data_IF_048588243809
#
_entry.id   IF_048588243809
#
_cell.length_a   1.000
_cell.length_b   1.000
_cell.length_c   1.000
_cell.angle_alpha   90.00
_cell.angle_beta   90.00
_cell.angle_gamma   90.00
#
_symmetry.space_group_name_H-M   'P 1'
#
loop_
_entity.id
_entity.type
_entity.pdbx_description
1 polymer ?
#
# COMPACT_ATOMS: atom_id res chain seq x y z
N UNK A 1 -56.07 40.16 32.06
CA UNK A 1 -55.66 38.76 31.91
C UNK A 1 -55.09 38.48 30.38
N UNK A 2 -54.22 38.60 30.35
CA UNK A 2 -53.92 38.38 28.73
C UNK A 2 -53.00 36.57 28.99
N UNK A 3 -53.13 35.92 28.36
CA UNK A 3 -52.81 34.90 28.51
C UNK A 3 -51.58 34.12 27.12
N UNK A 4 -50.63 33.93 27.59
CA UNK A 4 -49.67 33.90 26.77
C UNK A 4 -49.20 32.26 27.07
N UNK A 5 -50.05 31.79 25.72
CA UNK A 5 -49.69 30.61 24.91
C UNK A 5 -48.72 30.52 24.24
N UNK A 6 -47.68 30.37 25.16
CA UNK A 6 -46.47 29.61 24.34
C UNK A 6 -46.92 28.20 23.49
N UNK A 7 -47.13 28.55 22.20
CA UNK A 7 -46.67 27.60 20.89
C UNK A 7 -45.42 26.99 20.93
N UNK A 8 -45.08 25.60 21.98
CA UNK A 8 -44.03 25.11 21.67
C UNK A 8 -44.69 24.17 20.35
N UNK A 9 -44.09 24.95 18.95
CA UNK A 9 -43.86 23.59 18.09
C UNK A 9 -42.92 22.66 18.24
N UNK A 10 -43.24 21.18 18.24
CA UNK A 10 -42.32 20.53 18.21
C UNK A 10 -41.46 20.28 17.00
N UNK A 11 -40.17 20.72 16.86
CA UNK A 11 -39.82 21.01 15.72
C UNK A 11 -38.86 19.18 15.37
N UNK A 12 -39.82 19.16 14.18
CA UNK A 12 -39.27 17.27 13.74
C UNK A 12 -38.37 17.84 12.80
N UNK A 13 -37.13 17.22 13.47
CA UNK A 13 -35.53 17.15 12.83
C UNK A 13 -35.79 15.81 11.98
N UNK A 14 -35.04 15.84 10.68
CA UNK A 14 -34.81 15.03 9.65
C UNK A 14 -33.54 14.16 10.48
N UNK A 15 -33.70 13.03 10.41
CA UNK A 15 -32.57 12.09 10.39
C UNK A 15 -32.13 10.89 9.24
N UNK A 16 -31.04 10.57 9.17
CA UNK A 16 -30.47 9.37 8.41
C UNK A 16 -30.74 7.74 8.92
N UNK A 17 -31.26 7.46 10.45
CA UNK A 17 -31.50 6.77 11.01
C UNK A 17 -29.94 5.50 10.74
N UNK A 18 -28.60 6.35 11.15
CA UNK A 18 -27.36 6.11 11.18
C UNK A 18 -27.55 4.53 11.83
N UNK A 19 -26.48 3.43 11.40
CA UNK A 19 -26.33 2.50 12.57
C UNK A 19 -25.07 2.80 13.29
N UNK A 20 -25.05 2.34 14.46
CA UNK A 20 -24.07 2.32 15.90
C UNK A 20 -22.83 1.98 15.44
N UNK A 21 -21.85 2.71 15.67
CA UNK A 21 -20.27 1.83 15.58
C UNK A 21 -20.53 0.39 15.58
N UNK A 22 -20.08 -0.28 15.32
CA UNK A 22 -19.36 -1.72 15.71
C UNK A 22 -18.35 -1.81 16.78
N UNK A 23 -18.15 -0.91 16.71
CA UNK A 23 -16.23 -0.73 18.07
C UNK A 23 -16.75 -0.82 19.17
N UNK A 24 -16.86 -1.38 20.04
CA UNK A 24 -16.59 -0.74 21.53
C UNK A 24 -15.31 -0.10 22.02
N UNK A 25 -15.67 0.97 22.19
CA UNK A 25 -14.66 1.61 22.82
C UNK A 25 -13.78 0.90 23.73
N UNK A 26 -14.67 0.39 24.65
CA UNK A 26 -13.83 -0.07 26.00
C UNK A 26 -13.08 -1.38 25.29
N UNK A 27 -13.45 -1.95 24.75
CA UNK A 27 -12.37 -3.11 23.89
C UNK A 27 -11.74 -2.29 23.25
N UNK A 28 -11.71 -1.42 22.77
CA UNK A 28 -10.31 -0.17 22.38
C UNK A 28 -9.43 -0.04 23.03
N UNK A 29 -10.13 0.26 24.08
CA UNK A 29 -9.10 0.75 25.55
C UNK A 29 -8.48 -0.42 25.96
N UNK A 30 -8.89 -1.73 25.98
CA UNK A 30 -8.55 -3.09 26.35
C UNK A 30 -7.37 -3.79 25.78
N UNK A 31 -7.00 -3.47 24.13
CA UNK A 31 -6.23 -3.79 23.35
C UNK A 31 -4.58 -4.07 23.95
N UNK A 32 -4.42 -5.01 24.12
CA UNK A 32 -2.79 -5.10 24.32
C UNK A 32 -1.80 -6.02 23.47
N UNK A 33 -0.84 -5.25 23.27
CA UNK A 33 0.37 -5.78 21.92
C UNK A 33 1.64 -5.86 22.56
N UNK A 34 2.10 -7.13 22.09
CA UNK A 34 3.06 -7.62 22.80
C UNK A 34 4.43 -7.16 22.04
N UNK A 35 4.22 -6.82 21.06
CA UNK A 35 5.53 -6.00 20.23
C UNK A 35 5.86 -5.23 20.36
N UNK A 36 5.81 -4.63 21.26
CA UNK A 36 6.58 -3.17 22.61
C UNK A 36 7.79 -3.55 23.16
N UNK A 37 8.44 -2.52 23.33
CA UNK A 37 9.66 -2.49 24.07
C UNK A 37 11.01 -2.94 23.40
N UNK A 38 11.66 -2.95 24.56
CA UNK A 38 13.61 -3.15 24.43
C UNK A 38 13.91 -4.23 23.16
N UNK A 39 13.25 -5.41 23.87
CA UNK A 39 13.69 -6.88 23.23
C UNK A 39 13.19 -6.89 21.65
N UNK A 40 11.87 -6.38 21.36
CA UNK A 40 11.53 -6.34 20.13
C UNK A 40 12.22 -5.34 19.07
N UNK A 41 13.14 -4.08 19.84
CA UNK A 41 13.74 -3.29 18.96
C UNK A 41 14.76 -3.92 19.12
N UNK A 42 15.54 -4.60 20.04
CA UNK A 42 17.01 -4.96 19.35
C UNK A 42 16.96 -5.86 18.32
N UNK A 43 15.77 -7.42 18.55
CA UNK A 43 15.34 -7.83 17.63
C UNK A 43 15.64 -7.57 16.10
N UNK A 44 14.65 -6.70 16.07
CA UNK A 44 14.30 -5.81 14.55
C UNK A 44 15.53 -5.24 14.35
N UNK A 45 16.21 -4.69 14.92
CA UNK A 45 17.84 -4.28 14.50
C UNK A 45 18.58 -5.32 14.41
N UNK A 46 19.09 -6.20 14.92
CA UNK A 46 19.78 -7.44 14.37
C UNK A 46 19.16 -7.97 12.91
N UNK A 47 17.89 -8.38 12.95
CA UNK A 47 17.48 -8.07 11.09
C UNK A 47 17.56 -7.34 10.47
N UNK A 48 17.62 -6.08 10.42
CA UNK A 48 17.86 -4.79 9.28
C UNK A 48 19.50 -4.88 9.37
N UNK A 49 20.18 -5.23 10.27
CA UNK A 49 21.24 -5.34 9.76
C UNK A 49 22.04 -6.75 9.18
N UNK A 50 21.27 -8.21 8.89
CA UNK A 50 21.02 -8.90 8.04
C UNK A 50 21.04 -8.40 6.44
N UNK A 51 19.58 -7.98 6.80
CA UNK A 51 18.94 -7.47 5.41
C UNK A 51 19.75 -6.46 4.56
N UNK A 52 20.31 -5.01 5.57
CA UNK A 52 21.52 -4.28 4.57
C UNK A 52 22.86 -5.31 4.13
N UNK A 53 23.06 -5.98 4.73
CA UNK A 53 24.33 -7.17 4.27
C UNK A 53 23.55 -7.87 3.12
N UNK A 54 22.50 -8.11 2.89
CA UNK A 54 21.97 -8.76 1.68
C UNK A 54 21.98 -8.04 0.48
N UNK A 55 21.35 -6.19 0.57
CA UNK A 55 21.73 -5.58 -0.28
C UNK A 55 22.56 -5.32 -0.81
N UNK A 56 23.74 -4.92 0.22
CA UNK A 56 24.94 -4.59 -0.42
C UNK A 56 25.68 -6.64 -1.10
N UNK A 57 24.98 -7.55 -0.64
CA UNK A 57 25.66 -8.11 -1.52
C UNK A 57 25.17 -8.80 -2.55
N UNK A 58 23.89 -8.24 -3.43
CA UNK A 58 23.17 -8.50 -4.55
C UNK A 58 23.93 -7.92 -5.48
N UNK A 59 24.93 -8.96 -6.41
CA UNK A 59 25.42 -7.90 -7.70
C UNK A 59 24.71 -7.88 -8.63
N UNK A 60 23.74 -8.72 -9.29
CA UNK A 60 22.84 -8.94 -10.34
C UNK A 60 21.40 -7.69 -10.44
N UNK A 61 21.38 -7.40 -11.34
CA UNK A 61 20.58 -6.26 -10.88
C UNK A 61 19.49 -6.60 -10.85
N UNK A 62 18.46 -7.51 -11.83
CA UNK A 62 17.90 -7.93 -11.12
C UNK A 62 17.28 -8.80 -9.98
N UNK A 63 18.47 -9.54 -9.94
CA UNK A 63 18.09 -10.03 -7.97
C UNK A 63 18.17 -8.70 -7.05
N UNK A 64 19.16 -7.41 -7.45
CA UNK A 64 18.31 -6.09 -7.18
C UNK A 64 17.12 -5.66 -6.51
N UNK A 65 16.70 -5.46 -7.93
CA UNK A 65 14.72 -4.67 -8.55
C UNK A 65 13.85 -5.77 -8.13
N UNK A 66 14.75 -7.15 -7.61
CA UNK A 66 13.43 -8.08 -7.47
C UNK A 66 13.69 -8.26 -5.92
N UNK A 67 14.65 -7.73 -5.18
CA UNK A 67 15.19 -7.53 -3.39
C UNK A 67 14.29 -5.85 -2.82
N UNK A 68 14.47 -5.00 -3.95
CA UNK A 68 13.67 -4.21 -3.86
C UNK A 68 11.96 -4.05 -3.58
N UNK A 69 11.84 -4.46 -4.44
CA UNK A 69 10.46 -4.72 -4.94
C UNK A 69 9.58 -5.37 -3.48
N UNK A 70 9.99 -6.42 -3.20
CA UNK A 70 9.99 -7.44 -2.16
C UNK A 70 9.64 -6.73 -1.01
N UNK A 71 11.22 -5.72 -0.31
CA UNK A 71 11.33 -5.09 0.74
C UNK A 71 10.02 -3.71 1.06
N UNK A 72 9.70 -3.25 -0.83
CA UNK A 72 8.50 -2.06 -0.38
C UNK A 72 7.69 -2.66 -0.34
N UNK A 73 6.91 -4.09 -0.93
CA UNK A 73 5.68 -5.00 -0.79
C UNK A 73 5.42 -5.41 0.63
N UNK A 74 6.55 -5.88 1.33
CA UNK A 74 6.34 -5.93 2.60
C UNK A 74 6.47 -4.64 3.88
N UNK A 75 6.48 -3.95 3.22
CA UNK A 75 6.11 -2.30 4.07
C UNK A 75 7.70 -2.23 4.96
N UNK A 76 8.90 -2.58 4.46
CA UNK A 76 10.05 -2.41 5.02
C UNK A 76 11.08 -1.65 4.09
N UNK A 77 10.36 -1.02 3.18
CA UNK A 77 11.41 0.03 2.31
C UNK A 77 12.03 0.97 3.53
N UNK A 78 10.96 1.69 4.12
CA UNK A 78 11.13 2.90 5.25
C UNK A 78 12.80 2.77 6.06
N UNK A 79 12.85 1.41 6.58
CA UNK A 79 14.42 1.14 7.07
C UNK A 79 15.93 1.37 6.45
N UNK A 80 15.31 1.14 4.85
CA UNK A 80 16.67 1.11 3.59
C UNK A 80 16.27 1.98 2.71
N UNK A 81 16.30 3.67 2.75
CA UNK A 81 15.74 3.73 2.23
C UNK A 81 16.64 4.92 1.06
N UNK A 82 18.21 4.77 1.99
CA UNK A 82 19.71 5.22 1.37
C UNK A 82 19.96 4.12 0.98
N UNK A 83 19.85 2.90 1.06
CA UNK A 83 20.79 1.79 0.20
C UNK A 83 19.55 1.30 -0.88
N UNK A 84 18.43 1.45 -1.04
CA UNK A 84 17.94 1.69 -2.26
C UNK A 84 17.77 2.51 -3.18
N UNK A 85 18.02 3.95 -2.78
CA UNK A 85 18.06 4.51 -3.77
C UNK A 85 19.11 5.09 -4.03
N UNK A 86 20.67 4.27 -3.68
CA UNK A 86 21.59 4.26 -4.18
C UNK A 86 21.63 3.09 -5.51
N UNK A 87 21.38 2.02 -5.03
CA UNK A 87 20.56 1.16 -6.17
C UNK A 87 20.27 1.34 -7.36
N UNK A 88 19.11 1.79 -7.12
CA UNK A 88 18.43 2.86 -8.12
C UNK A 88 19.06 3.83 -9.27
N UNK A 89 19.88 4.31 -8.21
CA UNK A 89 20.09 5.36 -8.83
C UNK A 89 21.61 5.07 -9.59
N UNK A 90 22.57 3.94 -9.52
CA UNK A 90 23.53 2.83 -9.99
C UNK A 90 22.58 2.37 -11.53
N UNK A 91 21.30 1.85 -11.24
CA UNK A 91 20.50 1.20 -12.37
C UNK A 91 20.18 2.30 -13.50
N UNK A 92 20.24 3.26 -13.00
CA UNK A 92 19.57 4.72 -13.79
C UNK A 92 20.73 5.11 -14.75
N UNK A 93 21.64 5.15 -13.80
CA UNK A 93 23.17 6.12 -14.98
C UNK A 93 23.47 5.04 -15.80
N UNK A 94 23.63 3.70 -15.34
CA UNK A 94 24.11 2.65 -16.53
C UNK A 94 23.05 2.87 -17.48
N UNK A 95 21.88 3.08 -17.71
CA UNK A 95 20.98 3.09 -18.77
C UNK A 95 21.89 4.03 -20.05
N UNK A 96 21.82 4.84 -19.15
CA UNK A 96 22.35 6.27 -20.00
C UNK A 96 23.64 6.16 -20.42
N UNK A 97 24.48 5.66 -20.14
CA UNK A 97 25.54 5.35 -20.32
C UNK A 97 26.16 4.11 -21.72
N UNK A 98 24.52 3.79 -22.41
CA UNK A 98 24.55 2.51 -23.29
C UNK A 98 24.54 1.38 -22.72
N UNK A 99 24.49 1.08 -21.66
CA UNK A 99 24.68 -0.56 -20.91
C UNK A 99 23.20 -0.99 -21.20
N UNK A 100 23.52 -2.56 -21.92
CA UNK A 100 22.13 -2.90 -22.96
C UNK A 100 22.03 -3.55 -21.70
N UNK A 101 21.79 -3.92 -20.53
CA UNK A 101 21.48 -4.72 -19.33
C UNK A 101 20.35 -5.40 -19.75
N UNK A 102 20.04 -6.47 -20.22
CA UNK A 102 18.74 -7.20 -20.37
C UNK A 102 17.69 -7.06 -20.45
N UNK A 103 17.91 -5.68 -21.62
CA UNK A 103 17.05 -5.15 -22.81
C UNK A 103 15.54 -6.20 -23.15
N UNK A 104 15.91 -7.49 -23.53
CA UNK A 104 14.74 -8.24 -23.89
C UNK A 104 14.15 -9.24 -23.15
N UNK A 105 14.58 -9.05 -21.99
CA UNK A 105 13.65 -9.63 -20.59
C UNK A 105 12.64 -8.84 -20.02
N UNK A 106 11.23 -8.82 -20.43
CA UNK A 106 10.30 -7.88 -20.24
C UNK A 106 9.77 -8.22 -18.87
N UNK A 107 9.91 -8.62 -18.07
CA UNK A 107 10.06 -8.81 -16.62
C UNK A 107 11.09 -7.86 -15.84
N UNK A 108 11.95 -7.99 -16.15
CA UNK A 108 13.46 -7.70 -15.61
C UNK A 108 13.09 -5.68 -15.73
N UNK A 109 12.81 -5.84 -17.25
CA UNK A 109 12.47 -4.17 -17.93
C UNK A 109 11.36 -3.20 -17.49
N UNK A 110 10.28 -4.12 -17.59
CA UNK A 110 9.58 -3.84 -16.11
C UNK A 110 9.12 -3.13 -15.36
N UNK A 111 10.07 -4.16 -14.27
CA UNK A 111 10.22 -4.15 -13.06
C UNK A 111 11.02 -2.98 -12.71
N UNK A 112 12.11 -2.28 -13.41
CA UNK A 112 13.01 -1.36 -13.33
C UNK A 112 12.37 -0.16 -13.95
N UNK A 113 11.78 -0.20 -14.97
CA UNK A 113 10.58 1.06 -15.31
C UNK A 113 9.79 1.62 -14.04
N UNK A 114 9.24 0.27 -13.34
CA UNK A 114 7.98 0.52 -12.18
C UNK A 114 8.66 1.26 -11.10
N UNK A 115 9.61 0.31 -10.54
CA UNK A 115 10.63 1.14 -9.55
C UNK A 115 11.52 2.42 -9.71
N UNK A 116 12.08 2.41 -10.85
CA UNK A 116 12.39 3.77 -10.85
C UNK A 116 11.34 4.72 -11.21
N UNK A 117 10.10 4.81 -11.83
CA UNK A 117 9.48 5.68 -11.45
C UNK A 117 8.84 5.93 -10.06
N UNK A 118 8.72 5.19 -9.84
CA UNK A 118 7.92 4.68 -7.93
C UNK A 118 8.77 6.29 -6.90
N UNK A 119 10.27 5.75 -7.96
CA UNK A 119 11.36 6.41 -6.55
C UNK A 119 11.81 7.96 -7.73
N UNK A 120 10.75 8.37 -8.44
CA UNK A 120 10.60 9.78 -9.25
C UNK A 120 11.94 9.97 -10.21
N UNK A 121 12.21 8.86 -11.00
CA UNK A 121 12.96 8.98 -11.96
C UNK A 121 12.36 8.92 -13.24
N UNK A 122 13.03 9.88 -13.77
CA UNK A 122 12.76 9.75 -15.05
C UNK A 122 12.75 9.12 -16.54
N UNK A 123 11.85 8.11 -16.78
CA UNK A 123 12.52 7.12 -17.49
C UNK A 123 11.05 7.29 -19.01
N UNK A 124 11.39 6.80 -19.94
CA UNK A 124 10.29 6.92 -20.79
C UNK A 124 9.88 5.73 -21.69
N UNK A 125 8.67 5.89 -21.44
CA UNK A 125 7.75 4.83 -22.30
C UNK A 125 8.67 3.93 -23.42
N UNK A 126 9.48 4.81 -24.54
CA UNK A 126 10.00 4.08 -25.14
C UNK A 126 10.92 3.06 -24.67
N UNK A 127 11.32 2.59 -23.27
CA UNK A 127 11.91 1.28 -23.32
C UNK A 127 11.04 0.27 -23.41
N UNK A 128 9.93 0.55 -23.92
CA UNK A 128 9.04 -1.01 -24.24
C UNK A 128 9.16 -0.87 -25.86
N UNK A 129 9.62 -0.22 -26.98
CA UNK A 129 9.63 -0.04 -28.08
C UNK A 129 10.08 -1.78 -28.33
N UNK A 130 11.40 -1.79 -27.74
CA UNK A 130 11.56 -3.35 -28.38
C UNK A 130 11.06 -4.60 -28.21
N UNK A 131 9.86 -4.65 -27.34
CA UNK A 131 8.94 -5.54 -27.45
C UNK A 131 7.88 -5.30 -28.26
N UNK A 132 8.11 -4.37 -29.21
CA UNK A 132 7.14 -4.42 -30.94
C UNK A 132 7.38 -4.45 -31.74
N UNK A 133 6.80 -5.57 -32.43
CA UNK A 133 7.38 -6.11 -33.88
C UNK A 133 7.41 -5.32 -35.11
N UNK A 134 7.52 -5.74 -35.92
CA UNK A 134 7.89 -4.94 -37.45
C UNK A 134 6.35 -4.33 -38.31
N UNK A 135 5.21 -4.21 -37.37
CA UNK A 135 4.09 -3.93 -37.30
C UNK A 135 3.33 -2.90 -36.20
N UNK A 136 4.63 -2.82 -35.88
CA UNK A 136 4.28 -1.81 -34.18
C UNK A 136 3.24 -2.20 -33.21
N UNK A 137 3.19 -4.32 -33.23
CA UNK A 137 2.25 -4.91 -32.58
C UNK A 137 3.06 -5.38 -31.28
N UNK A 138 2.75 -5.71 -30.18
CA UNK A 138 3.25 -5.88 -29.34
C UNK A 138 3.57 -7.79 -29.58
N UNK A 139 4.91 -8.00 -29.30
CA UNK A 139 5.53 -9.28 -30.04
C UNK A 139 4.82 -10.82 -29.23
N UNK A 140 4.13 -11.21 -29.89
CA UNK A 140 3.43 -12.36 -28.94
C UNK A 140 4.08 -13.81 -28.48
N UNK A 141 5.37 -13.29 -28.22
CA UNK A 141 6.33 -14.14 -27.45
C UNK A 141 6.34 -14.11 -26.18
N UNK A 142 5.82 -12.35 -25.41
CA UNK A 142 5.54 -11.62 -24.65
C UNK A 142 4.61 -12.94 -23.83
N UNK A 143 3.65 -13.56 -24.11
CA UNK A 143 2.83 -13.95 -23.82
C UNK A 143 3.04 -15.29 -23.00
N UNK A 144 3.91 -15.96 -23.04
CA UNK A 144 4.64 -17.21 -21.99
C UNK A 144 5.02 -16.97 -21.03
N UNK A 145 5.26 -15.58 -20.80
CA UNK A 145 5.69 -14.96 -19.08
C UNK A 145 4.83 -14.25 -18.07
N UNK A 146 3.96 -15.38 -17.97
CA UNK A 146 3.27 -14.74 -16.90
C UNK A 146 3.45 -13.13 -16.02
N UNK A 147 5.07 -13.37 -15.18
CA UNK A 147 5.08 -12.74 -14.52
C UNK A 147 5.67 -11.21 -14.76
N UNK A 148 6.36 -11.81 -16.43
CA UNK A 148 6.73 -10.37 -17.06
C UNK A 148 5.41 -9.48 -17.20
N UNK A 149 3.97 -10.37 -17.53
CA UNK A 149 2.82 -9.24 -17.74
C UNK A 149 2.44 -8.76 -16.86
N UNK A 150 1.81 -9.20 -15.68
CA UNK A 150 1.58 -8.97 -14.73
C UNK A 150 2.55 -7.85 -14.00
N UNK A 151 3.78 -7.57 -14.11
CA UNK A 151 4.95 -6.64 -14.10
C UNK A 151 4.82 -5.54 -14.88
N UNK A 152 4.22 -5.98 -16.02
CA UNK A 152 3.76 -4.56 -17.52
C UNK A 152 2.98 -4.17 -17.39
N UNK A 153 1.53 -4.84 -16.68
CA UNK A 153 0.24 -4.18 -16.16
C UNK A 153 0.58 -3.14 -14.68
N UNK A 154 1.30 -3.42 -13.55
CA UNK A 154 1.71 -2.51 -12.56
C UNK A 154 2.38 -1.86 -13.07
N UNK A 155 3.16 -1.39 -13.80
CA UNK A 155 3.95 -0.69 -14.50
C UNK A 155 3.27 -0.08 -15.72
N UNK A 156 2.46 -0.23 -16.10
CA UNK A 156 1.33 0.99 -17.25
C UNK A 156 0.33 1.96 -15.96
N UNK A 157 0.28 1.28 -14.94
CA UNK A 157 -0.33 2.58 -14.04
C UNK A 157 0.57 3.48 -13.43
N UNK A 158 1.88 3.78 -13.74
CA UNK A 158 2.71 4.92 -13.95
C UNK A 158 2.95 5.93 -14.95
N UNK A 159 1.46 5.99 -15.63
CA UNK A 159 1.39 6.61 -17.20
C UNK A 159 1.62 7.91 -16.47
N UNK A 160 2.24 9.49 -17.32
CA UNK A 160 1.91 10.18 -17.45
C UNK A 160 0.94 11.08 -18.49
N UNK A 161 0.63 12.03 -18.51
CA UNK A 161 -0.13 12.71 -19.95
C UNK A 161 0.94 12.38 -21.19
N UNK A 162 0.18 12.24 -22.33
CA UNK A 162 0.37 11.94 -23.61
C UNK A 162 1.32 10.56 -23.54
N UNK A 163 1.24 9.61 -22.55
CA UNK A 163 1.82 8.13 -22.71
C UNK A 163 1.35 7.45 -23.52
N UNK A 164 0.42 7.31 -24.29
CA UNK A 164 -0.29 6.47 -25.21
C UNK A 164 -0.04 5.17 -25.03
N UNK A 165 1.41 4.34 -25.60
CA UNK A 165 2.06 3.34 -25.54
C UNK A 165 1.95 2.63 -24.32
N UNK A 166 1.72 3.15 -23.00
CA UNK A 166 1.70 2.43 -21.76
C UNK A 166 -0.38 1.78 -21.31
N UNK A 167 -0.70 2.98 -22.44
CA UNK A 167 -2.55 2.97 -21.94
C UNK A 167 -2.34 1.59 -22.82
N UNK A 168 -2.22 1.30 -24.19
CA UNK A 168 -1.68 0.42 -24.94
C UNK A 168 -1.38 -0.79 -24.67
N UNK A 169 -0.11 -1.04 -23.73
CA UNK A 169 0.62 -1.89 -23.07
C UNK A 169 -0.53 -2.45 -21.39
N UNK A 170 -1.00 -1.92 -20.92
CA UNK A 170 -2.31 -1.62 -19.84
C UNK A 170 -3.49 -3.05 -20.53
N UNK A 171 -3.71 -2.65 -21.93
CA UNK A 171 -5.03 -2.97 -22.50
C UNK A 171 -4.74 -4.65 -22.50
N UNK A 172 -3.69 -4.61 -23.28
CA UNK A 172 -2.92 -5.84 -23.86
C UNK A 172 -2.26 -6.74 -22.49
N UNK A 173 -1.86 -6.19 -21.62
CA UNK A 173 -1.75 -6.91 -20.24
C UNK A 173 -2.99 -7.36 -19.75
N UNK A 174 -3.64 -6.61 -19.78
CA UNK A 174 -5.16 -6.95 -19.08
C UNK A 174 -5.63 -7.70 -19.77
N UNK A 175 -5.88 -8.18 -20.96
CA UNK A 175 -6.58 -9.04 -22.03
C UNK A 175 -5.86 -10.35 -20.97
N UNK A 176 -4.43 -10.44 -21.60
CA UNK A 176 -3.84 -11.54 -21.05
C UNK A 176 -3.90 -12.62 -20.00
N UNK A 177 -3.73 -11.20 -18.85
CA UNK A 177 -3.97 -11.39 -17.36
C UNK A 177 -5.68 -12.25 -17.57
N UNK A 178 -6.18 -11.75 -18.09
CA UNK A 178 -7.59 -12.42 -17.56
C UNK A 178 -8.13 -13.54 -18.07
N UNK A 179 -7.42 -14.28 -19.65
CA UNK A 179 -7.32 -14.79 -19.91
C UNK A 179 -6.75 -15.99 -18.99
N UNK A 180 -5.27 -15.42 -18.43
CA UNK A 180 -4.98 -16.36 -17.57
C UNK A 180 -5.21 -16.79 -16.82
N UNK A 181 -6.21 -16.36 -15.71
CA UNK A 181 -7.33 -16.58 -14.39
C UNK A 181 -8.44 -17.11 -14.87
N UNK A 182 -8.94 -17.56 -16.23
CA UNK A 182 -9.83 -18.56 -16.84
C UNK A 182 -8.94 -19.79 -16.50
N UNK A 183 -7.94 -19.75 -17.27
CA UNK A 183 -6.94 -20.94 -17.27
C UNK A 183 -6.52 -21.99 -15.82
N UNK A 184 -6.55 -21.08 -15.01
CA UNK A 184 -6.40 -21.56 -13.20
C UNK A 184 -5.17 -22.26 -13.81
N UNK A 185 -3.89 -22.10 -14.18
CA UNK A 185 -2.93 -22.87 -13.73
C UNK A 185 -1.91 -22.95 -12.78
N UNK A 186 -1.66 -22.02 -11.86
CA UNK A 186 -0.98 -21.60 -10.79
C UNK A 186 -1.50 -21.08 -9.73
N UNK A 187 -1.80 -21.54 -8.58
CA UNK A 187 -2.76 -20.88 -7.80
C UNK A 187 -2.05 -19.70 -6.68
N UNK A 188 -1.13 -19.10 -7.03
CA UNK A 188 -0.24 -18.47 -6.48
C UNK A 188 -0.30 -17.33 -7.25
N UNK A 189 0.36 -17.94 -8.48
CA UNK A 189 0.60 -16.64 -9.56
C UNK A 189 -1.08 -16.28 -10.15
N UNK A 190 -2.04 -16.74 -9.81
CA UNK A 190 -3.84 -16.76 -9.82
C UNK A 190 -4.30 -15.90 -9.29
N UNK A 191 -3.80 -15.66 -8.07
CA UNK A 191 -4.23 -15.05 -6.94
C UNK A 191 -3.41 -14.07 -7.25
N UNK A 192 -2.51 -13.52 -7.35
CA UNK A 192 -1.34 -12.29 -7.46
C UNK A 192 -2.03 -11.80 -8.52
N UNK A 193 -2.52 -12.19 -9.84
CA UNK A 193 -2.79 -11.72 -10.46
C UNK A 193 -4.63 -11.24 -10.74
N UNK A 194 -5.10 -11.91 -9.89
CA UNK A 194 -6.40 -11.47 -9.58
C UNK A 194 -6.81 -10.40 -8.53
N UNK A 195 -5.92 -10.34 -7.83
CA UNK A 195 -5.27 -9.57 -6.82
C UNK A 195 -5.22 -7.85 -8.04
N UNK A 196 -4.17 -7.59 -8.62
CA UNK A 196 -3.83 -6.76 -9.59
C UNK A 196 -4.82 -6.53 -10.06
N UNK A 197 -5.84 -7.28 -10.97
CA UNK A 197 -6.91 -6.90 -11.50
C UNK A 197 -7.95 -6.43 -11.31
N UNK A 198 -8.29 -6.13 -9.34
CA UNK A 198 -9.07 -5.38 -8.80
C UNK A 198 -8.58 -4.38 -8.59
N UNK A 199 -7.17 -3.98 -8.04
CA UNK A 199 -6.98 -2.79 -8.11
C UNK A 199 -4.87 -2.76 -8.66
N UNK A 200 -4.39 -1.92 -8.94
CA UNK A 200 -3.21 -2.16 -9.46
C UNK A 200 -2.35 -1.50 -8.29
N UNK A 201 -1.40 -2.38 -7.72
CA UNK A 201 -0.27 -1.94 -6.94
C UNK A 201 0.17 -0.06 -6.68
N UNK A 202 0.05 0.45 -7.47
CA UNK A 202 0.40 1.51 -7.29
C UNK A 202 -0.68 2.23 -6.95
N UNK A 203 -2.06 1.74 -6.77
CA UNK A 203 -3.31 2.88 -6.64
C UNK A 203 -3.35 2.15 -5.01
N UNK A 204 -3.06 1.38 -4.61
CA UNK A 204 -3.59 0.62 -3.48
C UNK A 204 -2.39 1.41 -1.83
N UNK A 205 -3.17 1.21 -0.85
CA UNK A 205 -2.89 1.66 0.11
C UNK A 205 -1.63 0.80 0.92
N UNK A 206 -0.40 1.35 1.09
CA UNK A 206 0.52 0.51 1.50
C UNK A 206 0.52 -0.24 2.62
N UNK A 207 -0.27 0.18 3.37
CA UNK A 207 -0.75 -1.00 4.73
C UNK A 207 -1.02 -2.12 4.15
N UNK A 208 -2.37 -2.06 3.45
CA UNK A 208 -3.37 -2.95 3.16
C UNK A 208 -2.99 -4.08 2.33
N UNK A 209 -2.05 -3.66 1.19
CA UNK A 209 -0.80 -4.29 0.57
C UNK A 209 0.68 -5.10 1.19
N UNK A 210 1.13 -4.64 2.03
CA UNK A 210 1.89 -5.49 3.29
C UNK A 210 1.03 -6.37 3.65
N UNK A 211 -0.20 -6.22 4.56
CA UNK A 211 -0.13 -7.26 5.40
C UNK A 211 -1.05 -8.64 4.44
N UNK A 212 -1.65 -8.27 3.09
CA UNK A 212 -1.57 -9.32 2.23
C UNK A 212 -1.03 -9.61 1.16
N UNK A 213 0.26 -9.01 1.30
CA UNK A 213 1.65 -9.76 0.76
C UNK A 213 2.74 -10.33 1.52
N UNK A 214 2.70 -10.30 2.98
CA UNK A 214 3.02 -10.77 4.14
C UNK A 214 2.62 -12.54 3.84
N UNK A 215 1.48 -12.55 3.71
CA UNK A 215 0.94 -13.95 3.40
C UNK A 215 1.19 -14.73 2.27
N UNK A 216 1.00 -13.68 1.61
CA UNK A 216 2.01 -14.42 0.11
C UNK A 216 3.34 -14.69 -0.16
N UNK A 217 3.94 -13.85 0.59
CA UNK A 217 5.53 -14.27 0.49
C UNK A 217 5.59 -14.99 1.47
N UNK A 218 4.88 -15.57 2.57
CA UNK A 218 5.06 -16.83 3.44
C UNK A 218 5.01 -18.03 2.37
N UNK A 219 4.30 -17.93 1.26
CA UNK A 219 3.67 -19.68 0.58
C UNK A 219 4.25 -19.71 -0.71
N UNK A 220 5.52 -18.47 -1.01
CA UNK A 220 6.63 -18.29 -2.18
C UNK A 220 7.29 -19.76 -1.75
N UNK A 221 8.22 -20.53 -3.05
CA UNK A 221 9.41 -21.51 -2.70
C UNK A 221 10.54 -20.83 -2.50
N UNK A 222 10.77 -19.39 -3.07
CA UNK A 222 11.66 -18.22 -2.94
C UNK A 222 11.59 -17.61 -1.83
N UNK A 223 11.07 -17.84 -0.29
CA UNK A 223 11.14 -17.13 0.36
C UNK A 223 12.08 -17.07 0.99
N UNK A 224 12.52 -15.55 1.66
CA UNK A 224 13.57 -15.60 2.94
C UNK A 224 13.13 -15.13 4.05
N UNK A 225 13.60 -16.10 5.03
CA UNK A 225 13.06 -16.41 6.31
C UNK A 225 13.20 -15.27 7.38
N UNK A 226 14.64 -14.23 6.63
CA UNK A 226 15.14 -13.25 8.19
C UNK A 226 13.94 -12.01 7.04
N UNK A 227 13.65 -11.81 5.87
CA UNK A 227 12.33 -10.97 5.28
C UNK A 227 11.13 -10.92 5.79
N UNK A 228 10.78 -12.61 5.64
CA UNK A 228 9.52 -12.35 6.73
C UNK A 228 9.39 -12.42 7.97
N UNK A 229 10.51 -12.55 8.82
CA UNK A 229 10.42 -12.31 9.77
C UNK A 229 10.56 -11.08 10.52
N UNK A 230 11.37 -9.94 10.01
CA UNK A 230 11.38 -8.64 9.93
C UNK A 230 9.89 -8.22 9.16
N UNK A 231 9.59 -8.41 8.40
CA UNK A 231 8.28 -8.14 7.78
C UNK A 231 7.69 -7.98 8.77
N UNK A 232 7.32 -9.59 9.35
CA UNK A 232 5.76 -9.72 10.14
C UNK A 232 6.00 -9.04 11.79
N UNK A 233 7.40 -8.66 12.33
CA UNK A 233 8.19 -7.98 13.75
C UNK A 233 7.22 -6.70 13.38
N UNK A 234 8.19 -6.21 11.99
CA UNK A 234 8.17 -4.79 12.04
C UNK A 234 6.58 -4.28 11.53
N UNK A 235 5.70 -4.69 11.00
CA UNK A 235 4.30 -4.75 10.91
C UNK A 235 3.70 -4.88 12.03
N UNK A 236 3.89 -5.83 13.23
CA UNK A 236 3.29 -6.08 14.18
C UNK A 236 3.76 -4.69 15.19
N UNK A 237 5.23 -4.34 15.64
CA UNK A 237 5.28 -2.67 16.37
C UNK A 237 4.49 -1.86 15.48
N UNK A 238 5.06 -1.56 14.12
CA UNK A 238 4.29 -0.44 13.95
C UNK A 238 2.57 -0.15 13.91
N UNK A 239 2.13 -1.43 14.13
CA UNK A 239 0.79 -2.15 14.37
C UNK A 239 0.44 -1.62 16.04
N UNK A 240 1.61 -1.49 16.74
CA UNK A 240 1.48 -1.52 18.44
C UNK A 240 1.31 0.18 18.75
N UNK A 241 2.14 0.86 17.62
CA UNK A 241 1.85 2.67 17.93
C UNK A 241 0.47 2.76 18.05
N UNK A 242 0.08 2.38 16.48
CA UNK A 242 -1.23 2.76 15.85
C UNK A 242 -1.99 2.48 16.83
N UNK A 243 -2.06 1.35 17.27
CA UNK A 243 -3.55 0.62 18.61
C UNK A 243 -2.83 1.86 19.26
N UNK A 244 -1.86 2.51 19.78
CA UNK A 244 -2.10 3.64 21.30
C UNK A 244 -2.53 4.37 20.44
N UNK A 245 -2.42 5.65 19.25
CA UNK A 245 -2.75 6.64 18.61
C UNK A 245 -4.51 6.58 18.36
N UNK A 246 -4.84 5.40 18.47
CA UNK A 246 -6.28 5.02 18.80
C UNK A 246 -7.14 4.68 19.47
N UNK A 247 -6.10 4.48 21.04
CA UNK A 247 -6.43 4.44 22.30
C UNK A 247 -7.01 5.92 22.28
N UNK A 248 -5.72 6.99 21.81
CA UNK A 248 -5.79 7.99 22.18
C UNK A 248 -7.36 8.88 21.97
N UNK A 249 -7.20 8.87 20.64
CA UNK A 249 -8.33 9.21 20.17
C UNK A 249 -9.53 8.81 20.31
N UNK A 250 -9.94 7.69 20.68
CA UNK A 250 -10.90 7.11 21.71
C UNK A 250 -11.47 7.71 22.55
N UNK A 251 -9.94 7.81 23.11
CA UNK A 251 -10.30 8.28 24.81
C UNK A 251 -10.67 9.82 24.58
N UNK A 252 -10.52 10.70 23.84
CA UNK A 252 -11.01 11.87 23.07
C UNK A 252 -12.06 12.05 23.21
N UNK A 253 -12.61 11.18 21.87
CA UNK A 253 -14.04 10.93 21.35
C UNK A 253 -15.05 10.54 22.81
N UNK A 254 -15.02 9.46 23.46
CA UNK A 254 -16.00 9.11 25.02
C UNK A 254 -15.59 10.99 25.65
N UNK A 255 -14.15 11.21 25.62
CA UNK A 255 -14.51 12.48 26.62
C UNK A 255 -15.46 13.71 26.23
N UNK A 256 -15.71 14.05 24.67
CA UNK A 256 -16.18 15.14 24.37
C UNK A 256 -17.86 14.80 24.23
N UNK A 257 -17.77 13.73 24.51
CA UNK A 257 -19.46 13.10 24.60
C UNK A 257 -20.43 13.40 23.14
N UNK A 258 -19.70 13.77 22.00
CA UNK A 258 -20.22 14.26 20.87
C UNK A 258 -20.76 13.09 20.03
N UNK A 259 -20.08 11.41 20.17
CA UNK A 259 -21.17 10.11 20.00
C UNK A 259 -21.98 10.31 20.96
N UNK A 260 -22.17 10.23 22.16
CA UNK A 260 -23.59 10.39 23.11
C UNK A 260 -25.24 11.62 22.41
N UNK A 261 -24.12 12.88 22.60
CA UNK A 261 -24.74 13.50 22.46
C UNK A 261 -25.50 14.46 21.18
N UNK A 262 -24.92 14.42 19.58
CA UNK A 262 -25.10 14.14 18.31
C UNK A 262 -25.66 13.08 17.69
N UNK A 263 -26.85 12.28 18.52
CA UNK A 263 -27.15 11.07 17.70
C UNK A 263 -27.48 11.18 16.40
N UNK A 264 -28.03 12.17 15.91
CA UNK A 264 -28.19 12.34 14.38
C UNK A 264 -26.96 12.31 13.31
N UNK A 265 -25.46 12.55 14.01
CA UNK A 265 -24.61 12.32 13.21
C UNK A 265 -23.63 10.78 13.89
N UNK A 266 -22.94 10.46 12.03
CA UNK A 266 -22.55 9.29 12.53
C UNK A 266 -21.13 9.13 13.29
N UNK A 267 -21.59 8.10 13.95
CA UNK A 267 -19.97 7.79 14.95
C UNK A 267 -19.32 6.19 13.84
N UNK A 268 -18.66 7.38 13.31
CA UNK A 268 -17.14 6.77 12.50
C UNK A 268 -15.99 6.93 12.96
N UNK A 269 -15.23 6.65 14.12
CA UNK A 269 -14.33 6.89 14.81
C UNK A 269 -12.96 6.37 14.37
N UNK A 270 -13.24 4.93 14.38
CA UNK A 270 -12.84 4.04 13.95
C UNK A 270 -12.15 3.58 12.37
N UNK A 271 -13.24 3.56 11.71
CA UNK A 271 -13.13 4.02 10.15
C UNK A 271 -12.28 5.30 9.79
N UNK A 272 -12.71 6.70 10.33
CA UNK A 272 -11.60 7.37 10.13
C UNK A 272 -10.14 7.47 10.96
N UNK A 273 -9.82 6.27 12.07
CA UNK A 273 -8.54 6.34 12.29
C UNK A 273 -7.72 5.25 11.55
N UNK A 274 -8.36 4.57 10.94
CA UNK A 274 -8.34 3.71 9.15
C UNK A 274 -7.65 4.66 8.64
N UNK A 275 -8.82 5.47 7.82
CA UNK A 275 -8.25 6.53 6.84
C UNK A 275 -7.07 7.46 6.79
N UNK A 276 -6.57 7.78 8.15
CA UNK A 276 -5.61 8.80 8.99
C UNK A 276 -4.42 7.77 9.08
N UNK A 277 -4.63 6.47 8.80
CA UNK A 277 -3.28 5.82 8.65
C UNK A 277 -3.28 5.13 7.57
N UNK A 278 -4.39 5.35 6.72
CA UNK A 278 -3.94 4.93 5.22
C UNK A 278 -2.98 5.90 4.59
N UNK A 279 -3.34 6.80 4.95
CA UNK A 279 -2.44 8.56 4.15
C UNK A 279 -0.74 8.99 5.12
N UNK A 280 -0.95 8.54 6.05
CA UNK A 280 -0.46 8.02 7.48
C UNK A 280 0.72 6.96 7.89
N UNK A 281 1.00 6.11 7.92
CA UNK A 281 1.31 5.26 8.15
C UNK A 281 2.53 5.16 9.04
N UNK A 282 3.46 6.01 8.77
CA UNK A 282 4.90 5.41 9.30
C UNK A 282 5.12 6.05 10.87
N UNK A 283 6.15 5.35 11.55
CA UNK A 283 4.99 5.40 13.38
C UNK A 283 5.62 7.11 13.85
N UNK A 284 6.48 7.27 13.75
CA UNK A 284 7.10 8.64 14.23
C UNK A 284 5.57 9.81 13.68
N UNK A 285 4.85 9.49 13.34
CA UNK A 285 3.71 10.61 13.07
C UNK A 285 2.18 10.37 13.65
N UNK A 286 2.63 9.52 14.88
CA UNK A 286 1.39 9.47 15.53
C UNK A 286 0.86 10.97 15.81
N UNK A 287 0.86 11.77 16.35
CA UNK A 287 0.54 13.06 16.12
C UNK A 287 -0.44 13.18 15.10
N UNK A 288 0.51 13.53 14.40
CA UNK A 288 -0.87 13.88 12.74
C UNK A 288 -1.63 12.87 12.57
N UNK A 289 -1.58 11.33 12.83
CA UNK A 289 -2.50 11.06 12.51
C UNK A 289 -3.51 11.18 13.43
N UNK A 290 -3.41 10.91 14.70
CA UNK A 290 -4.55 11.86 15.68
C UNK A 290 -5.26 12.88 15.37
N UNK A 291 -4.33 14.04 15.63
CA UNK A 291 -4.95 14.79 15.24
C UNK A 291 -6.14 14.96 13.53
N UNK A 292 -5.42 14.21 12.51
CA UNK A 292 -6.33 14.10 11.17
C UNK A 292 -7.92 13.40 11.53
N UNK A 293 -7.14 12.12 12.43
CA UNK A 293 -8.79 11.48 13.05
C UNK A 293 -9.83 12.51 13.43
N UNK A 294 -9.40 13.09 14.44
CA UNK A 294 -10.17 14.13 15.27
C UNK A 294 -10.69 15.12 14.39
N UNK A 295 -10.31 15.57 13.10
CA UNK A 295 -10.61 16.81 12.31
C UNK A 295 -11.65 16.03 11.55
N UNK A 296 -11.47 14.71 10.90
CA UNK A 296 -12.20 13.83 10.10
C UNK A 296 -13.50 14.04 10.67
N UNK A 297 -13.21 13.32 12.00
CA UNK A 297 -14.64 13.35 13.05
C UNK A 297 -15.42 14.41 13.21
N UNK A 298 -15.30 15.53 13.34
CA UNK A 298 -15.44 16.83 13.26
C UNK A 298 -16.42 17.04 12.23
N UNK A 299 -15.44 17.20 11.15
CA UNK A 299 -16.03 17.07 9.62
C UNK A 299 -17.38 16.55 9.28
N UNK A 300 -16.77 15.35 9.93
CA UNK A 300 -17.95 14.40 9.46
C UNK A 300 -19.41 14.19 10.32
N UNK A 301 -19.49 14.84 11.40
CA UNK A 301 -20.51 15.68 12.22
C UNK A 301 -21.05 17.01 11.64
N UNK A 302 -19.96 17.81 11.13
CA UNK A 302 -20.42 19.04 10.05
C UNK A 302 -21.36 18.50 8.75
N UNK A 303 -21.06 17.52 8.67
CA UNK A 303 -21.60 16.89 7.02
C UNK A 303 -22.96 16.31 7.51
N UNK A 304 -23.26 15.73 8.52
CA UNK A 304 -24.69 15.27 9.18
C UNK A 304 -25.51 16.75 9.85
N UNK A 305 -25.01 17.96 9.70
CA UNK A 305 -25.46 19.15 10.35
C UNK A 305 -26.79 19.53 9.55
#
# INVERSE_FOLDING_TARGET
>A
MADSTSNNSIIVRRSANYQPSIWDYDYIQSLRNKYVGETCIAQSNVLKEHVRMMLHKVVDPLEQLELIDILQRLGLSHHFEGEMKRILEGLYNNDQSGNTWRKENLYATTLKFRLLRQHGYNISQGVFNIFRDEREIFKACLCEETKGILSLYEASFLLTESENMLEELRNFATKHLQEYVKLNKDKNISAMVTYALELPLHWRIIKFETRWFIDIYRSREDMNPILLKLAEMDFNMVQAVHQEDLKQVSRWWKNTKLGENLTFARDRLMELFFWSMGMIDQPQFGCCRINLTKLGSLITILDDL
#
